data_IF_541823339818
#
_entry.id   IF_541823339818
#
_cell.length_a   1.000
_cell.length_b   1.000
_cell.length_c   1.000
_cell.angle_alpha   90.00
_cell.angle_beta   90.00
_cell.angle_gamma   90.00
#
_symmetry.space_group_name_H-M   'P 1'
#
loop_
_entity.id
_entity.type
_entity.pdbx_description
1 polymer ?
#
# COMPACT_ATOMS: atom_id res chain seq x y z
N UNK A 1 -5.01 -11.70 17.39
CA UNK A 1 -6.47 -11.17 16.59
C UNK A 1 -6.69 -12.04 15.18
N UNK A 2 -7.61 -12.42 15.41
CA UNK A 2 -7.77 -13.00 13.98
C UNK A 2 -8.28 -12.34 12.87
N UNK A 3 -7.65 -12.45 11.85
CA UNK A 3 -7.39 -11.73 10.70
C UNK A 3 -8.25 -11.80 9.90
N UNK A 4 -9.21 -10.75 9.14
CA UNK A 4 -10.48 -11.08 8.48
C UNK A 4 -9.91 -10.33 7.19
N UNK A 5 -10.22 -11.25 5.90
CA UNK A 5 -10.79 -10.32 4.99
C UNK A 5 -9.61 -10.70 3.99
N UNK A 6 -8.88 -11.70 4.14
CA UNK A 6 -7.27 -11.56 3.42
C UNK A 6 -7.27 -13.13 2.96
N UNK A 7 -8.01 -14.47 3.62
CA UNK A 7 -8.25 -15.87 3.26
C UNK A 7 -8.16 -16.40 1.96
N UNK A 8 -9.22 -15.27 0.62
CA UNK A 8 -8.97 -15.40 -0.42
C UNK A 8 -7.43 -15.28 -1.22
N UNK A 9 -6.85 -14.50 -0.54
CA UNK A 9 -5.56 -14.21 -1.35
C UNK A 9 -4.29 -14.93 -0.94
N UNK A 10 -4.51 -15.54 0.55
CA UNK A 10 -3.63 -16.78 0.85
C UNK A 10 -4.48 -17.69 0.34
N UNK A 11 -4.97 -18.80 0.02
CA UNK A 11 -5.85 -19.50 -0.33
C UNK A 11 -5.52 -19.60 -1.76
N UNK A 12 -5.42 -18.48 -2.81
CA UNK A 12 -5.05 -18.58 -3.68
C UNK A 12 -3.65 -18.68 -4.06
N UNK A 13 -3.00 -18.19 -3.33
CA UNK A 13 -1.10 -18.05 -3.55
C UNK A 13 -0.93 -19.76 -2.58
N UNK A 14 -1.97 -20.15 -2.75
CA UNK A 14 -1.79 -21.81 -1.56
C UNK A 14 -2.33 -22.66 -3.25
N UNK A 15 -3.19 -22.33 -3.11
CA UNK A 15 -3.60 -23.30 -4.41
C UNK A 15 -2.05 -22.98 -5.68
N UNK A 16 -1.18 -22.06 -5.91
CA UNK A 16 -0.69 -22.01 -6.64
C UNK A 16 0.62 -22.77 -6.52
N UNK A 17 1.11 -22.36 -5.30
CA UNK A 17 2.48 -23.25 -4.59
C UNK A 17 2.11 -25.43 -4.80
N UNK A 18 0.34 -25.16 -4.28
CA UNK A 18 0.07 -26.89 -4.15
C UNK A 18 0.19 -27.33 -5.64
N UNK A 19 0.45 -26.46 -6.73
CA UNK A 19 0.75 -26.99 -8.20
C UNK A 19 1.79 -27.91 -8.42
N UNK A 20 3.23 -27.45 -7.68
CA UNK A 20 4.39 -27.71 -7.42
C UNK A 20 5.25 -27.33 -8.70
N UNK A 21 4.77 -26.52 -9.64
CA UNK A 21 5.68 -25.82 -11.08
C UNK A 21 6.08 -24.17 -10.49
N UNK A 22 6.91 -23.92 -11.43
CA UNK A 22 6.98 -22.19 -10.83
C UNK A 22 6.15 -21.28 -11.00
N UNK A 23 5.85 -20.14 -10.06
CA UNK A 23 4.60 -19.10 -10.23
C UNK A 23 5.14 -17.55 -9.79
N UNK A 24 4.99 -17.20 -10.61
CA UNK A 24 4.94 -15.53 -9.84
C UNK A 24 3.76 -15.09 -9.56
N UNK A 25 3.65 -14.55 -8.58
CA UNK A 25 2.78 -13.71 -8.31
C UNK A 25 2.77 -12.07 -7.83
N UNK A 26 1.58 -11.42 -8.33
CA UNK A 26 1.95 -10.00 -7.75
C UNK A 26 0.66 -9.94 -6.83
N UNK A 27 1.27 -9.33 -5.57
CA UNK A 27 0.12 -8.64 -4.72
C UNK A 27 -0.04 -7.05 -4.70
N UNK A 28 -0.99 -6.70 -4.88
CA UNK A 28 -1.27 -5.23 -4.97
C UNK A 28 -2.59 -5.05 -4.07
N UNK A 29 -2.05 -3.43 -3.86
CA UNK A 29 -3.13 -2.39 -3.22
C UNK A 29 -2.19 -1.31 -2.44
N UNK A 30 -3.39 -0.70 -1.90
CA UNK A 30 -2.85 0.87 -1.24
C UNK A 30 -1.85 0.40 -0.04
N UNK A 31 -1.41 1.17 0.12
CA UNK A 31 -1.07 1.36 2.04
C UNK A 31 -1.41 1.17 2.77
N UNK A 32 -0.96 0.54 3.78
CA UNK A 32 -1.78 0.07 4.95
C UNK A 32 -3.04 -1.14 4.97
N UNK A 33 -3.23 -1.48 3.34
CA UNK A 33 -4.06 -2.59 3.24
C UNK A 33 -4.35 -3.50 3.33
N UNK A 34 -2.48 -3.73 4.57
CA UNK A 34 -2.69 -5.11 5.34
C UNK A 34 -1.41 -6.60 4.30
N UNK A 35 -1.06 -5.91 2.99
CA UNK A 35 0.25 -7.05 2.22
C UNK A 35 1.07 -7.22 3.07
N UNK A 36 1.84 -6.43 3.75
CA UNK A 36 3.08 -7.25 4.93
C UNK A 36 2.36 -8.48 5.41
N UNK A 37 0.81 -8.31 5.95
CA UNK A 37 0.36 -9.61 7.01
C UNK A 37 0.41 -10.53 6.19
N UNK A 38 -0.06 -10.20 4.55
CA UNK A 38 -0.35 -11.70 4.03
C UNK A 38 1.55 -12.21 3.87
N UNK A 39 2.24 -11.12 3.94
CA UNK A 39 3.72 -11.43 3.24
C UNK A 39 4.23 -12.97 4.85
N UNK A 40 3.58 -12.19 5.67
CA UNK A 40 3.57 -12.98 7.31
C UNK A 40 3.19 -13.73 7.44
N UNK A 41 2.00 -14.20 6.89
CA UNK A 41 1.27 -15.25 7.16
C UNK A 41 1.84 -16.32 5.92
N UNK A 42 2.92 -15.85 4.65
CA UNK A 42 3.08 -16.93 4.18
C UNK A 42 4.55 -17.24 4.33
N UNK A 43 5.35 -16.64 5.00
CA UNK A 43 6.56 -17.14 5.72
C UNK A 43 6.36 -17.84 6.52
N UNK A 44 5.31 -17.74 7.56
CA UNK A 44 5.17 -18.85 8.79
C UNK A 44 4.79 -20.00 8.23
N UNK A 45 3.53 -19.92 7.46
CA UNK A 45 3.36 -21.19 6.57
C UNK A 45 4.02 -22.05 5.67
N UNK A 46 4.51 -21.19 4.77
CA UNK A 46 5.49 -21.95 3.80
C UNK A 46 6.93 -21.71 4.29
N UNK A 47 7.57 -21.34 5.30
CA UNK A 47 8.58 -20.89 5.39
C UNK A 47 9.55 -20.20 4.27
N UNK A 48 8.77 -18.85 3.85
CA UNK A 48 9.08 -18.51 2.47
C UNK A 48 10.28 -17.36 2.85
N UNK A 49 11.36 -17.66 2.21
CA UNK A 49 12.63 -17.13 2.62
C UNK A 49 11.62 -14.90 1.91
N UNK A 50 11.87 -13.90 3.53
CA UNK A 50 11.13 -12.73 3.03
C UNK A 50 12.58 -11.95 3.05
N UNK A 51 12.22 -11.05 1.41
CA UNK A 51 13.31 -9.83 1.49
C UNK A 51 12.25 -8.47 1.17
N UNK A 52 12.37 -7.77 2.01
CA UNK A 52 12.03 -5.85 2.29
C UNK A 52 12.64 -5.10 0.96
N UNK A 53 12.30 -4.71 -0.11
CA UNK A 53 12.68 -4.05 -1.02
C UNK A 53 12.94 -2.41 -0.20
N UNK A 54 13.86 -1.95 -0.28
CA UNK A 54 14.12 -0.69 0.64
C UNK A 54 15.04 0.00 -0.27
N UNK A 55 14.87 1.76 -0.66
CA UNK A 55 15.66 2.45 -1.03
C UNK A 55 16.72 2.31 -0.26
N UNK A 56 18.14 1.39 -0.21
CA UNK A 56 18.88 0.71 -0.45
C UNK A 56 20.26 0.40 -0.83
N UNK A 57 21.65 0.71 -0.75
CA UNK A 57 22.80 -0.42 -1.44
C UNK A 57 22.18 -1.98 -1.28
N UNK A 58 22.62 -2.36 -2.63
CA UNK A 58 22.29 -3.93 -2.53
C UNK A 58 23.14 -4.64 -1.50
N UNK A 59 23.80 -4.27 -0.91
CA UNK A 59 24.76 -4.63 0.42
C UNK A 59 23.60 -5.18 1.33
N UNK A 60 22.85 -3.84 1.61
CA UNK A 60 22.01 -4.26 3.00
C UNK A 60 20.86 -5.36 2.32
N UNK A 61 20.57 -5.67 1.01
CA UNK A 61 19.42 -6.45 0.88
C UNK A 61 20.62 -7.75 0.48
N UNK A 62 21.32 -8.03 0.57
CA UNK A 62 22.47 -9.17 0.17
C UNK A 62 22.30 -9.46 2.13
N UNK A 63 22.58 -8.71 2.64
CA UNK A 63 22.91 -8.90 4.06
C UNK A 63 21.78 -9.49 4.59
N UNK A 64 20.23 -8.68 4.32
CA UNK A 64 19.02 -9.32 5.23
C UNK A 64 18.53 -10.59 4.48
N UNK A 65 18.98 -10.99 2.81
CA UNK A 65 18.74 -12.09 2.06
C UNK A 65 19.36 -13.11 2.77
N UNK A 66 20.92 -13.20 3.04
CA UNK A 66 21.79 -13.85 3.42
C UNK A 66 21.22 -14.28 5.31
N UNK A 67 20.89 -13.68 5.66
CA UNK A 67 19.99 -13.82 7.10
C UNK A 67 18.28 -14.72 6.74
N UNK A 68 17.84 -14.43 5.74
CA UNK A 68 16.42 -15.19 5.39
C UNK A 68 16.95 -16.63 4.73
N UNK A 69 17.81 -16.78 3.72
CA UNK A 69 18.52 -18.09 4.05
C UNK A 69 18.99 -18.90 4.75
N UNK A 70 20.21 -18.51 5.67
CA UNK A 70 20.34 -19.14 6.78
C UNK A 70 19.51 -19.82 7.25
N UNK A 71 18.13 -19.04 7.82
CA UNK A 71 17.18 -19.38 8.34
C UNK A 71 15.84 -19.96 7.94
N UNK A 72 16.52 -20.47 6.36
CA UNK A 72 15.60 -21.35 5.67
C UNK A 72 16.56 -22.49 5.30
N UNK A 73 17.51 -22.54 5.30
CA UNK A 73 18.43 -24.05 4.74
C UNK A 73 19.29 -24.46 6.12
N UNK A 74 19.36 -23.87 6.96
CA UNK A 74 20.67 -24.40 8.31
C UNK A 74 19.58 -24.65 9.50
N UNK A 75 19.40 -26.14 9.60
CA UNK A 75 18.59 -25.98 10.93
C UNK A 75 19.48 -25.59 12.15
N UNK A 76 18.12 -25.11 13.03
CA UNK A 76 18.84 -24.33 14.03
C UNK A 76 19.74 -25.30 15.13
N UNK A 77 20.16 -26.93 14.77
CA UNK A 77 20.89 -27.87 15.78
C UNK A 77 22.10 -27.97 14.86
N UNK A 78 21.88 -27.20 13.70
CA UNK A 78 23.29 -28.09 12.51
C UNK A 78 24.70 -27.86 12.76
N UNK A 79 25.29 -28.24 13.22
CA UNK A 79 26.75 -27.98 12.92
C UNK A 79 27.43 -27.34 11.45
N UNK A 80 26.38 -27.05 10.38
CA UNK A 80 26.99 -26.67 8.97
C UNK A 80 26.93 -25.20 9.18
N UNK A 81 27.94 -24.85 8.32
CA UNK A 81 28.46 -22.97 8.79
C UNK A 81 27.52 -22.43 7.08
N UNK A 82 27.13 -21.66 6.92
CA UNK A 82 26.38 -20.96 6.33
C UNK A 82 27.37 -20.28 5.17
N UNK A 83 27.22 -20.63 3.83
CA UNK A 83 27.86 -20.30 3.07
C UNK A 83 27.14 -18.75 2.82
N UNK A 84 27.90 -17.98 2.88
CA UNK A 84 26.81 -16.40 2.89
C UNK A 84 26.95 -15.83 0.84
N UNK A 85 25.91 -15.42 0.19
CA UNK A 85 26.00 -14.75 -1.27
C UNK A 85 26.43 -13.51 -0.91
N UNK A 86 27.06 -12.98 -2.12
CA UNK A 86 27.56 -11.97 -2.23
C UNK A 86 27.16 -10.84 -2.92
N UNK A 87 25.68 -11.55 -3.60
CA UNK A 87 24.75 -10.66 -4.88
C UNK A 87 23.42 -11.02 -4.46
N UNK A 88 22.17 -10.39 -4.83
CA UNK A 88 21.19 -11.03 -5.46
C UNK A 88 20.43 -11.91 -6.12
N UNK A 89 21.73 -11.44 -7.04
CA UNK A 89 21.85 -12.47 -8.18
C UNK A 89 21.70 -14.14 -7.96
N UNK A 90 23.15 -13.97 -7.03
CA UNK A 90 23.68 -15.47 -6.36
C UNK A 90 22.72 -16.04 -5.49
N UNK A 91 21.85 -14.89 -4.58
CA UNK A 91 20.81 -15.38 -3.66
C UNK A 91 19.82 -16.31 -4.62
N UNK A 92 18.76 -15.66 -5.73
CA UNK A 92 18.13 -16.69 -6.39
C UNK A 92 18.51 -16.97 -7.42
N UNK A 93 19.56 -17.30 -8.05
CA UNK A 93 20.41 -18.51 -8.42
C UNK A 93 20.20 -19.48 -7.31
N UNK A 94 20.52 -19.51 -6.70
CA UNK A 94 20.48 -20.71 -5.38
C UNK A 94 18.93 -21.17 -4.79
N UNK A 95 17.86 -20.10 -4.62
CA UNK A 95 16.71 -20.30 -4.69
C UNK A 95 16.04 -20.94 -5.91
N UNK A 96 16.13 -20.43 -6.94
CA UNK A 96 16.20 -21.47 -8.09
C UNK A 96 16.54 -23.01 -8.18
N UNK A 97 17.84 -23.31 -8.13
CA UNK A 97 19.10 -24.63 -7.92
C UNK A 97 18.48 -25.36 -6.72
N UNK A 98 17.53 -24.96 -6.00
CA UNK A 98 17.31 -25.70 -4.19
C UNK A 98 15.82 -25.98 -4.97
N UNK A 99 14.85 -25.05 -5.52
CA UNK A 99 13.40 -25.00 -5.94
C UNK A 99 13.57 -26.48 -7.06
N UNK A 100 14.36 -27.08 -7.78
CA UNK A 100 14.33 -28.06 -8.60
C UNK A 100 14.29 -29.28 -7.59
N UNK A 101 14.77 -29.44 -6.11
CA UNK A 101 14.80 -30.23 -5.36
C UNK A 101 13.36 -30.70 -4.59
N UNK A 102 13.18 -29.78 -4.29
CA UNK A 102 12.49 -29.28 -3.25
C UNK A 102 11.81 -27.99 -3.39
N UNK A 103 10.26 -27.99 -3.41
CA UNK A 103 9.75 -26.39 -3.35
C UNK A 103 9.85 -25.27 -2.74
N UNK A 104 10.51 -24.31 -3.17
CA UNK A 104 10.62 -23.15 -2.48
C UNK A 104 9.75 -22.09 -2.75
N UNK A 105 9.46 -21.15 -1.83
CA UNK A 105 8.89 -19.78 -1.67
C UNK A 105 9.51 -18.51 -1.09
N UNK A 106 9.59 -17.64 -2.29
CA UNK A 106 10.56 -16.32 -1.49
C UNK A 106 9.15 -15.22 -2.01
N UNK A 107 9.14 -14.11 -0.97
CA UNK A 107 8.15 -13.29 -0.67
C UNK A 107 9.11 -11.65 -0.82
N UNK A 108 8.92 -10.68 -1.97
CA UNK A 108 9.81 -10.05 -1.74
C UNK A 108 8.28 -8.67 -1.51
N UNK A 109 8.47 -8.14 -0.73
CA UNK A 109 7.79 -6.85 -0.11
C UNK A 109 8.59 -5.91 -0.82
N UNK A 110 7.82 -4.45 -0.97
CA UNK A 110 8.08 -3.34 -1.74
C UNK A 110 8.81 -3.47 -2.89
N UNK A 111 8.47 -4.36 -3.89
CA UNK A 111 9.63 -4.70 -5.25
C UNK A 111 9.86 -3.56 -5.65
N UNK A 112 9.05 -2.60 -6.04
CA UNK A 112 9.15 -1.69 -6.67
C UNK A 112 10.59 -0.88 -6.01
N UNK A 113 10.76 -0.53 -4.98
CA UNK A 113 11.25 0.35 -4.00
C UNK A 113 13.18 -0.39 -4.28
N UNK A 114 12.93 -2.10 -4.26
CA UNK A 114 13.97 -2.74 -4.55
C UNK A 114 14.63 -2.78 -6.53
N UNK A 115 13.69 -2.75 -6.73
CA UNK A 115 14.11 -2.37 -8.44
C UNK A 115 14.70 -0.93 -8.32
N UNK A 116 14.16 0.55 -8.41
CA UNK A 116 14.96 1.43 -8.18
C UNK A 116 15.91 1.66 -7.51
N UNK A 117 16.19 1.09 -6.31
CA UNK A 117 17.73 0.91 -5.77
C UNK A 117 18.47 -0.31 -6.17
N UNK A 118 18.31 -0.65 -7.09
CA UNK A 118 19.01 -1.95 -7.52
C UNK A 118 18.37 -2.71 -9.43
N UNK A 119 18.46 -1.42 -10.20
CA UNK A 119 17.95 -1.99 -11.45
C UNK A 119 18.58 -2.65 -12.38
N UNK A 120 19.25 -3.36 -11.98
CA UNK A 120 19.92 -4.67 -12.78
C UNK A 120 18.98 -6.17 -12.18
N UNK A 121 18.31 -5.77 -10.94
CA UNK A 121 17.85 -7.19 -10.32
C UNK A 121 16.39 -7.53 -10.96
N UNK A 122 15.80 -7.07 -11.75
CA UNK A 122 14.95 -7.42 -12.93
C UNK A 122 15.44 -8.31 -13.92
N UNK A 123 16.11 -7.88 -14.61
CA UNK A 123 16.98 -8.31 -15.72
C UNK A 123 17.31 -9.88 -15.67
N UNK A 124 18.44 -9.64 -14.32
CA UNK A 124 18.52 -10.89 -13.47
C UNK A 124 17.71 -11.96 -13.26
N UNK A 125 16.43 -11.48 -12.56
CA UNK A 125 15.59 -12.14 -12.52
C UNK A 125 14.50 -12.67 -13.15
N UNK A 126 14.44 -12.16 -14.60
CA UNK A 126 14.10 -12.36 -16.08
C UNK A 126 14.84 -13.49 -16.64
N UNK A 127 15.88 -13.51 -16.64
CA UNK A 127 16.82 -14.41 -17.32
C UNK A 127 16.84 -15.93 -16.27
N UNK A 128 16.69 -15.82 -15.07
CA UNK A 128 16.72 -16.87 -14.26
C UNK A 128 15.04 -17.82 -14.27
N UNK A 129 14.09 -16.84 -14.57
CA UNK A 129 12.64 -17.37 -14.77
C UNK A 129 12.82 -17.95 -16.03
N UNK A 130 13.52 -17.38 -17.42
CA UNK A 130 13.10 -17.87 -18.33
C UNK A 130 14.19 -19.07 -18.28
N UNK A 131 15.27 -19.80 -17.86
CA UNK A 131 15.94 -20.69 -17.67
C UNK A 131 15.60 -21.65 -16.99
N UNK A 132 14.99 -21.77 -16.07
CA UNK A 132 13.95 -22.72 -15.27
C UNK A 132 12.54 -22.74 -15.02
N UNK A 133 11.78 -21.84 -15.99
CA UNK A 133 11.07 -21.70 -16.60
C UNK A 133 10.10 -23.43 -16.12
N UNK A 134 10.01 -24.24 -17.12
CA UNK A 134 10.42 -26.58 -16.91
C UNK A 134 10.88 -26.85 -15.70
N UNK A 135 11.49 -26.59 -15.02
CA UNK A 135 12.54 -27.23 -14.03
C UNK A 135 12.19 -27.03 -12.41
N UNK A 136 12.13 -25.57 -11.86
CA UNK A 136 11.95 -24.69 -11.07
C UNK A 136 9.97 -25.21 -10.63
N UNK A 137 10.06 -25.05 -9.09
CA UNK A 137 9.01 -24.96 -8.21
C UNK A 137 9.15 -24.16 -7.13
N UNK A 138 9.98 -22.56 -7.58
CA UNK A 138 9.90 -21.75 -6.89
C UNK A 138 8.74 -20.86 -6.90
N UNK A 139 8.59 -20.68 -5.92
CA UNK A 139 7.04 -19.52 -5.89
C UNK A 139 7.82 -18.25 -5.76
N UNK A 140 7.36 -17.16 -6.18
CA UNK A 140 7.67 -16.00 -6.12
C UNK A 140 6.42 -14.78 -5.72
N UNK A 141 6.29 -14.39 -4.71
CA UNK A 141 5.30 -13.30 -4.68
C UNK A 141 5.55 -11.76 -4.22
N UNK A 142 5.15 -11.16 -5.08
CA UNK A 142 5.91 -9.85 -5.40
C UNK A 142 4.84 -8.62 -4.77
N UNK A 143 5.19 -8.42 -4.12
CA UNK A 143 3.83 -7.04 -3.45
C UNK A 143 4.76 -5.71 -3.59
N UNK A 144 3.60 -4.90 -4.11
CA UNK A 144 3.48 -3.37 -4.61
C UNK A 144 2.33 -2.95 -3.97
N UNK A 145 2.75 -1.45 -3.94
CA UNK A 145 1.52 -0.20 -3.55
C UNK A 145 1.02 0.33 -4.91
N UNK A 146 0.00 -0.12 -4.94
CA UNK A 146 -1.17 0.68 -5.96
C UNK A 146 -0.47 0.23 -7.67
N UNK A 147 -2.30 0.29 -8.29
CA UNK A 147 -2.58 -0.37 -9.48
C UNK A 147 -1.59 0.47 -10.19
N UNK A 148 -1.67 1.98 -10.40
CA UNK A 148 -0.73 2.35 -11.80
C UNK A 148 0.70 1.74 -11.51
N UNK A 149 1.81 1.28 -10.42
CA UNK A 149 2.71 0.33 -10.66
C UNK A 149 2.37 -0.49 -11.40
N UNK A 150 1.40 -1.46 -11.51
CA UNK A 150 0.98 -2.77 -12.54
C UNK A 150 0.92 -2.40 -14.05
N UNK A 151 0.50 -0.68 -14.58
CA UNK A 151 0.70 -0.46 -15.83
C UNK A 151 1.92 0.44 -16.16
N UNK A 152 3.22 0.40 -15.43
CA UNK A 152 4.50 0.44 -15.23
C UNK A 152 5.35 -0.76 -16.04
N UNK A 153 6.34 0.02 -16.15
CA UNK A 153 7.94 -0.72 -16.28
C UNK A 153 8.15 -1.46 -15.24
N UNK A 154 7.92 -1.57 -14.39
CA UNK A 154 8.52 -2.31 -13.01
C UNK A 154 7.68 -3.88 -12.95
N UNK A 155 6.07 -3.67 -12.77
CA UNK A 155 5.84 -5.18 -12.80
C UNK A 155 4.61 -5.21 -13.51
N UNK A 156 3.92 -4.32 -14.82
CA UNK A 156 3.13 -4.70 -14.98
C UNK A 156 3.25 -5.45 -16.02
N UNK A 157 2.71 -5.34 -17.54
CA UNK A 157 2.68 -6.81 -18.86
C UNK A 157 3.68 -6.15 -19.72
N UNK A 158 3.72 -4.70 -19.67
CA UNK A 158 5.21 -4.25 -20.08
C UNK A 158 6.58 -4.45 -19.38
N UNK A 159 6.62 -4.86 -18.22
CA UNK A 159 7.96 -5.27 -17.61
C UNK A 159 8.58 -6.35 -17.84
N UNK A 160 10.36 -6.48 -18.01
CA UNK A 160 10.50 -7.71 -18.05
C UNK A 160 10.04 -9.09 -17.77
N UNK A 161 9.52 -8.84 -16.42
CA UNK A 161 8.80 -10.14 -15.91
C UNK A 161 7.53 -10.35 -15.69
N UNK A 162 7.18 -9.47 -16.69
CA UNK A 162 5.48 -9.23 -16.59
C UNK A 162 5.43 -10.79 -17.77
N UNK A 163 5.57 -11.35 -18.92
CA UNK A 163 5.29 -12.33 -19.09
C UNK A 163 5.25 -13.89 -18.15
N UNK A 164 5.94 -13.67 -17.28
CA UNK A 164 6.21 -14.69 -16.05
C UNK A 164 4.67 -14.67 -15.01
N UNK A 165 4.31 -13.86 -15.00
CA UNK A 165 3.19 -12.84 -14.16
C UNK A 165 2.40 -14.50 -14.36
N UNK A 166 1.93 -15.04 -13.36
CA UNK A 166 1.09 -16.08 -13.07
C UNK A 166 -0.47 -15.36 -12.92
N UNK A 167 -0.28 -14.65 -12.27
CA UNK A 167 -1.63 -13.89 -11.74
C UNK A 167 -1.50 -12.40 -10.46
N UNK A 168 -2.37 -11.52 -10.98
CA UNK A 168 -2.63 -10.71 -10.39
C UNK A 168 -3.64 -10.46 -8.90
N UNK A 169 -3.03 -9.86 -7.54
CA UNK A 169 -3.84 -10.48 -6.80
C UNK A 169 -4.16 -9.07 -5.90
N UNK A 170 -5.56 -8.42 -5.88
CA UNK A 170 -5.57 -6.90 -5.09
C UNK A 170 -6.34 -7.38 -4.04
N UNK A 171 -5.25 -6.71 -2.99
CA UNK A 171 -5.13 -5.92 -1.54
C UNK A 171 -6.19 -4.89 -1.19
N UNK A 172 -7.56 -5.53 -1.35
CA UNK A 172 -8.62 -4.44 -1.79
C UNK A 172 -8.91 -3.47 0.20
N UNK A 173 -9.22 -3.04 -0.30
CA UNK A 173 -9.80 -1.98 1.08
C UNK A 173 -10.80 -2.69 1.81
N UNK A 174 -10.97 -2.72 3.38
CA UNK A 174 -12.40 -3.52 3.88
C UNK A 174 -13.50 -2.79 3.25
N UNK A 175 -14.57 -3.43 2.92
CA UNK A 175 -15.89 -3.35 3.44
C UNK A 175 -16.52 -3.19 4.61
N UNK A 176 -17.82 -2.79 4.75
CA UNK A 176 -18.19 -2.48 5.75
C UNK A 176 -19.13 -3.84 6.14
N UNK A 177 -18.89 -5.06 5.52
CA UNK A 177 -19.19 -6.41 5.72
C UNK A 177 -17.59 -6.80 6.81
N UNK A 178 -16.43 -6.60 6.11
CA UNK A 178 -14.93 -6.97 7.09
C UNK A 178 -14.74 -6.05 8.17
N UNK A 179 -15.42 -5.01 8.79
CA UNK A 179 -15.29 -4.19 10.18
C UNK A 179 -16.23 -4.69 10.81
N UNK A 180 -17.45 -4.97 10.59
CA UNK A 180 -17.84 -6.10 11.64
C UNK A 180 -17.41 -7.28 12.30
N UNK A 181 -16.10 -7.92 11.22
CA UNK A 181 -15.69 -8.86 11.60
C UNK A 181 -14.00 -8.88 12.32
N UNK A 182 -13.96 -7.58 12.50
CA UNK A 182 -12.90 -7.21 13.10
C UNK A 182 -12.94 -7.03 14.28
N UNK A 183 -14.14 -6.91 15.11
CA UNK A 183 -14.60 -7.40 16.56
C UNK A 183 -14.41 -5.87 17.04
N UNK A 184 -15.36 -4.75 16.11
CA UNK A 184 -15.64 -3.45 16.82
C UNK A 184 -17.24 -3.64 16.88
N UNK A 185 -17.42 -3.55 17.98
CA UNK A 185 -18.68 -3.56 18.67
C UNK A 185 -19.75 -2.12 18.97
N UNK A 186 -19.13 -1.69 17.22
CA UNK A 186 -20.14 0.07 17.12
C UNK A 186 -21.38 -0.45 16.87
N UNK A 187 -22.08 0.31 17.14
CA UNK A 187 -23.40 0.28 16.08
C UNK A 187 -23.11 0.52 14.71
N UNK A 188 -24.06 0.26 13.99
CA UNK A 188 -24.36 0.12 12.02
C UNK A 188 -23.67 1.72 11.46
N UNK A 189 -24.07 2.68 11.73
CA UNK A 189 -23.98 4.14 12.02
C UNK A 189 -22.27 4.42 12.50
N UNK A 190 -21.95 4.38 13.37
CA UNK A 190 -20.84 4.15 13.74
C UNK A 190 -19.90 3.64 12.88
N UNK A 191 -20.27 2.39 12.70
CA UNK A 191 -19.78 1.52 11.68
C UNK A 191 -18.89 2.44 10.46
N UNK A 192 -19.57 2.97 9.62
CA UNK A 192 -19.94 3.70 8.34
C UNK A 192 -19.07 5.14 8.54
N UNK A 193 -19.32 5.62 10.13
CA UNK A 193 -18.22 6.41 10.23
C UNK A 193 -16.95 5.71 10.45
N UNK A 194 -16.29 4.85 11.84
CA UNK A 194 -15.10 4.80 11.34
C UNK A 194 -15.02 3.90 9.93
N UNK A 195 -15.44 3.88 8.88
CA UNK A 195 -15.15 3.36 7.75
C UNK A 195 -14.60 4.50 7.03
N UNK A 196 -15.54 5.28 6.70
CA UNK A 196 -15.54 6.65 5.96
C UNK A 196 -14.25 8.04 6.52
N UNK A 197 -13.95 7.39 8.07
CA UNK A 197 -12.69 8.29 8.65
C UNK A 197 -11.21 7.47 8.63
N UNK A 198 -11.25 6.55 8.21
CA UNK A 198 -10.33 5.29 7.85
C UNK A 198 -10.10 5.06 6.43
N UNK A 199 -10.78 5.20 5.65
CA UNK A 199 -10.86 4.94 4.04
C UNK A 199 -10.74 3.32 4.23
N UNK A 200 -11.47 2.54 5.40
CA UNK A 200 -11.30 1.00 4.98
C UNK A 200 -10.20 0.57 5.25
N UNK A 201 -9.37 0.98 6.22
CA UNK A 201 -7.58 0.92 5.78
C UNK A 201 -7.53 -0.16 7.42
N UNK A 202 -7.06 -1.80 7.11
CA UNK A 202 -6.98 -2.10 8.12
C UNK A 202 -6.52 -1.60 9.55
N UNK A 203 -4.86 -1.32 9.17
CA UNK A 203 -4.03 -0.74 10.00
C UNK A 203 -4.29 0.75 10.87
N UNK A 204 -5.46 1.72 10.46
CA UNK A 204 -6.21 2.43 10.60
C UNK A 204 -7.60 2.10 11.72
N UNK A 205 -8.09 1.06 11.50
CA UNK A 205 -9.21 0.61 12.00
C UNK A 205 -8.74 -0.11 13.44
N UNK A 206 -7.89 -0.40 13.20
CA UNK A 206 -7.68 -1.16 14.58
C UNK A 206 -7.06 0.24 15.73
N UNK A 207 -7.25 1.38 15.44
CA UNK A 207 -6.51 1.92 16.50
C UNK A 207 -7.94 2.42 17.12
N UNK A 208 -9.20 2.08 16.64
CA UNK A 208 -10.04 2.11 17.43
C UNK A 208 -10.52 1.48 18.43
N UNK A 209 -10.59 2.07 19.74
CA UNK A 209 -11.64 1.64 21.51
C UNK A 209 -12.57 1.49 21.19
N UNK A 210 -13.45 0.34 21.28
CA UNK A 210 -14.14 -0.14 21.87
C UNK A 210 -14.67 0.44 23.50
N UNK A 211 -14.22 0.32 24.09
CA UNK A 211 -14.58 1.26 25.44
C UNK A 211 -14.91 2.52 25.22
N UNK A 212 -14.41 3.48 24.15
CA UNK A 212 -14.81 4.80 23.97
C UNK A 212 -15.91 5.36 22.52
N UNK A 213 -16.38 6.43 22.83
CA UNK A 213 -17.33 6.70 22.28
C UNK A 213 -16.54 7.15 20.75
N UNK A 214 -17.45 6.54 19.39
CA UNK A 214 -16.61 7.44 17.96
C UNK A 214 -16.02 8.89 18.27
N UNK A 215 -16.62 9.77 18.42
CA UNK A 215 -16.15 11.20 18.65
C UNK A 215 -14.85 11.42 19.65
N UNK A 216 -14.67 10.69 20.94
CA UNK A 216 -13.57 10.59 21.51
C UNK A 216 -12.59 10.11 20.80
N UNK A 217 -12.64 8.41 20.12
CA UNK A 217 -12.29 7.98 19.04
C UNK A 217 -11.82 9.23 18.28
N UNK A 218 -12.17 9.57 17.20
CA UNK A 218 -11.56 10.24 15.88
C UNK A 218 -10.79 11.82 17.04
N UNK A 219 -11.38 12.29 17.68
CA UNK A 219 -10.55 13.38 18.60
C UNK A 219 -9.23 12.59 19.20
N UNK A 220 -9.13 11.58 19.78
CA UNK A 220 -7.60 11.18 19.76
C UNK A 220 -6.80 10.91 18.83
N UNK A 221 -7.44 10.57 17.82
CA UNK A 221 -6.76 9.39 16.41
C UNK A 221 -6.30 10.70 15.75
N UNK A 222 -7.22 11.93 15.49
CA UNK A 222 -6.89 13.04 14.50
C UNK A 222 -6.84 14.13 14.88
N UNK A 223 -7.18 14.57 16.03
CA UNK A 223 -7.52 15.92 16.51
C UNK A 223 -6.51 16.03 17.86
N UNK A 224 -5.19 15.55 17.99
CA UNK A 224 -4.20 15.43 19.04
C UNK A 224 -3.12 15.01 18.20
N UNK A 225 -2.03 16.15 19.20
CA UNK A 225 -0.60 15.58 18.63
C UNK A 225 0.33 15.04 19.14
N UNK A 226 -0.55 13.91 19.96
CA UNK A 226 -0.33 12.47 20.02
C UNK A 226 -0.56 11.16 19.03
N UNK A 227 -2.19 11.67 18.78
CA UNK A 227 -2.97 10.97 17.70
C UNK A 227 -1.53 10.12 17.11
N UNK A 228 -2.56 8.92 16.43
CA UNK A 228 -1.75 7.90 15.55
C UNK A 228 -2.10 8.44 14.12
N UNK A 229 -3.08 9.34 14.07
CA UNK A 229 -3.21 9.40 12.74
C UNK A 229 -2.90 10.82 11.98
N UNK A 230 -2.53 11.74 13.40
CA UNK A 230 -2.32 12.98 13.51
C UNK A 230 -1.43 13.73 11.94
N UNK A 231 -0.47 12.77 11.90
CA UNK A 231 0.42 12.96 10.89
C UNK A 231 0.61 12.09 9.89
N UNK A 232 -0.32 10.96 10.16
CA UNK A 232 0.05 9.57 8.91
C UNK A 232 0.25 10.08 7.41
N UNK A 233 -0.70 11.13 6.49
CA UNK A 233 -0.88 11.59 5.61
C UNK A 233 0.38 12.09 5.31
N UNK A 234 1.19 13.13 6.07
CA UNK A 234 1.98 13.35 5.75
C UNK A 234 3.72 12.82 5.90
N UNK A 235 3.33 11.54 6.81
CA UNK A 235 4.29 10.55 6.85
C UNK A 235 4.56 9.72 5.37
N UNK A 236 2.85 9.61 4.92
CA UNK A 236 3.29 8.54 3.55
C UNK A 236 3.76 9.39 2.45
N UNK A 237 3.13 10.72 2.56
CA UNK A 237 3.83 11.83 1.53
C UNK A 237 5.32 11.85 1.37
N UNK A 238 5.96 12.36 2.38
CA UNK A 238 7.02 12.77 2.76
C UNK A 238 8.40 11.37 3.06
N UNK A 239 7.49 9.69 2.53
CA UNK A 239 8.55 8.65 2.62
C UNK A 239 8.32 8.45 0.80
N UNK A 240 7.40 8.72 0.30
CA UNK A 240 7.40 8.56 -1.13
C UNK A 240 7.38 9.68 -2.31
N UNK A 241 7.72 11.20 -1.48
CA UNK A 241 8.08 12.52 -2.64
C UNK A 241 9.13 12.38 -2.23
N UNK A 242 9.66 13.14 -2.55
CA UNK A 242 11.07 13.83 -2.15
C UNK A 242 10.50 15.94 -1.77
N UNK A 243 9.33 16.10 -2.80
CA UNK A 243 9.23 17.54 -2.35
C UNK A 243 7.59 17.35 -1.72
N UNK A 244 6.76 17.70 -0.93
CA UNK A 244 5.29 17.25 -1.00
C UNK A 244 4.98 18.85 -0.56
N UNK A 245 5.54 20.12 -0.73
CA UNK A 245 4.72 21.45 -0.51
C UNK A 245 3.61 21.59 -2.25
N UNK A 246 3.99 21.27 -3.29
CA UNK A 246 2.72 21.21 -4.07
C UNK A 246 1.52 19.82 -3.99
N UNK A 247 2.45 18.91 -3.37
CA UNK A 247 1.34 17.77 -3.08
C UNK A 247 0.01 18.40 -2.18
N UNK A 248 0.79 18.89 -0.91
CA UNK A 248 0.31 19.37 0.03
C UNK A 248 -1.04 20.69 -0.66
N UNK A 249 -0.73 21.31 -1.43
CA UNK A 249 -1.27 22.23 -1.92
C UNK A 249 -2.56 22.06 -3.06
N UNK A 250 -2.07 20.79 -4.08
CA UNK A 250 -3.18 20.12 -4.79
C UNK A 250 -3.91 19.08 -3.70
N UNK A 251 -3.46 18.78 -2.84
CA UNK A 251 -4.67 17.77 -1.69
C UNK A 251 -5.60 18.75 -0.90
N UNK A 252 -5.18 19.92 -0.72
CA UNK A 252 -6.10 20.96 -0.31
C UNK A 252 -6.93 21.62 -1.12
N UNK A 253 -6.92 22.21 -2.08
CA UNK A 253 -7.35 22.15 -3.18
C UNK A 253 -8.73 21.05 -3.45
N UNK A 254 -8.03 19.91 -3.73
CA UNK A 254 -9.00 18.61 -3.83
C UNK A 254 -10.18 18.54 -2.77
N UNK A 255 -9.44 18.99 -1.43
CA UNK A 255 -10.69 18.80 -0.29
C UNK A 255 -11.34 20.25 -0.41
N UNK A 256 -11.23 20.95 -0.69
CA UNK A 256 -12.02 22.62 -0.85
C UNK A 256 -13.10 22.71 -1.62
N UNK A 257 -12.93 22.05 -3.32
CA UNK A 257 -13.70 22.32 -4.20
C UNK A 257 -14.58 21.32 -4.36
N UNK A 258 -15.59 22.12 -4.67
CA UNK A 258 -17.11 20.94 -4.61
C UNK A 258 -16.72 19.93 -5.95
N UNK A 259 -16.15 20.47 -6.84
CA UNK A 259 -16.15 19.95 -8.19
C UNK A 259 -14.32 20.39 -9.00
N UNK A 260 -13.61 19.39 -8.85
CA UNK A 260 -12.68 19.82 -9.08
C UNK A 260 -11.36 19.19 -10.33
N UNK A 261 -11.89 20.05 -11.11
CA UNK A 261 -11.25 19.93 -12.34
C UNK A 261 -9.75 20.39 -12.37
N UNK A 262 -9.61 19.76 -13.37
CA UNK A 262 -8.03 20.15 -13.62
C UNK A 262 -7.62 22.11 -13.26
N UNK A 263 -8.72 22.86 -13.74
CA UNK A 263 -8.69 23.85 -14.33
C UNK A 263 -8.10 24.77 -12.94
N UNK A 264 -9.35 24.47 -12.01
CA UNK A 264 -9.72 24.99 -10.59
C UNK A 264 -8.83 24.52 -9.79
N UNK A 265 -8.70 23.30 -9.57
CA UNK A 265 -7.32 22.97 -9.06
C UNK A 265 -6.16 23.53 -9.50
N UNK A 266 -5.48 23.55 -9.89
CA UNK A 266 -4.37 24.57 -10.78
C UNK A 266 -4.66 25.93 -10.38
N UNK A 267 -5.70 26.38 -10.28
CA UNK A 267 -5.99 27.93 -9.74
C UNK A 267 -5.79 27.75 -8.48
N UNK A 268 -6.44 27.48 -7.57
CA UNK A 268 -6.61 26.89 -6.30
C UNK A 268 -5.08 26.56 -5.44
N UNK A 269 -4.37 25.48 -6.27
CA UNK A 269 -3.23 25.20 -5.37
C UNK A 269 -2.17 26.07 -5.89
N UNK A 270 -2.21 26.92 -6.91
CA UNK A 270 -1.08 27.99 -7.13
C UNK A 270 0.33 27.77 -7.21
N UNK A 271 0.71 27.13 -8.02
CA UNK A 271 1.61 26.09 -8.53
C UNK A 271 1.28 26.54 -10.22
N UNK A 272 2.76 26.64 -10.98
CA UNK A 272 2.60 26.98 -11.78
C UNK A 272 2.60 25.73 -12.58
N UNK A 273 1.84 25.53 -13.95
CA UNK A 273 1.52 24.33 -14.65
C UNK A 273 2.00 23.39 -14.72
N UNK A 274 3.53 23.39 -15.25
CA UNK A 274 4.22 22.54 -15.65
C UNK A 274 4.58 21.52 -14.48
N UNK A 275 4.79 22.27 -12.91
CA UNK A 275 5.40 21.15 -11.88
C UNK A 275 3.62 20.55 -11.09
N UNK A 276 2.90 21.63 -11.31
CA UNK A 276 1.39 21.15 -11.24
C UNK A 276 1.13 19.84 -11.61
N UNK A 277 1.06 19.59 -13.30
CA UNK A 277 0.86 18.59 -14.00
C UNK A 277 1.89 17.43 -13.38
N UNK A 278 3.03 17.32 -12.96
CA UNK A 278 4.26 16.48 -12.51
C UNK A 278 3.43 15.99 -11.46
N UNK A 279 3.13 17.19 -10.13
CA UNK A 279 3.14 16.60 -8.79
C UNK A 279 1.57 15.81 -9.20
N UNK A 280 0.48 16.06 -9.53
CA UNK A 280 -0.77 15.64 -9.96
C UNK A 280 -0.60 13.93 -10.50
N UNK A 281 0.49 14.29 -11.55
CA UNK A 281 0.81 12.49 -11.85
C UNK A 281 1.53 11.82 -10.65
N UNK A 282 2.05 12.40 -10.04
CA UNK A 282 2.65 11.61 -8.74
C UNK A 282 1.77 11.08 -8.01
N UNK A 283 0.73 12.04 -7.78
CA UNK A 283 -0.33 11.50 -6.69
C UNK A 283 -0.87 10.46 -7.01
N UNK A 284 -1.38 10.85 -8.59
CA UNK A 284 -2.05 9.59 -8.95
C UNK A 284 -1.55 8.04 -8.98
N UNK A 285 0.07 8.02 -9.40
CA UNK A 285 0.54 6.78 -9.64
C UNK A 285 0.99 6.64 -7.98
N UNK A 286 0.83 7.54 -7.19
CA UNK A 286 0.71 6.96 -5.48
C UNK A 286 -0.89 6.15 -5.39
N UNK A 287 -1.45 6.48 -6.05
CA UNK A 287 -2.84 6.41 -5.87
C UNK A 287 -3.60 6.40 -4.66
N UNK A 288 -3.47 7.85 -4.48
CA UNK A 288 -4.19 8.76 -3.66
C UNK A 288 -5.02 9.76 -4.60
N UNK A 289 -5.04 10.25 -6.10
CA UNK A 289 -5.31 10.77 -6.47
C UNK A 289 -6.27 9.92 -7.71
N UNK A 290 -7.90 10.17 -7.47
CA UNK A 290 -8.46 9.37 -8.85
C UNK A 290 -8.74 10.49 -10.36
N UNK A 291 -9.07 9.86 -11.46
CA UNK A 291 -9.55 11.10 -12.41
C UNK A 291 -10.40 10.15 -12.60
N UNK A 292 -11.33 10.70 -13.23
CA UNK A 292 -12.72 10.67 -13.98
C UNK A 292 -12.76 11.38 -15.29
N UNK A 293 -12.67 10.80 -16.11
CA UNK A 293 -12.88 10.97 -17.32
C UNK A 293 -14.38 11.45 -17.87
N UNK A 294 -14.71 13.06 -17.59
CA UNK A 294 -16.19 13.54 -18.37
C UNK A 294 -16.11 12.85 -19.70
N UNK A 295 -17.26 12.32 -20.29
CA UNK A 295 -17.79 11.56 -21.00
C UNK A 295 -17.14 11.74 -22.24
N UNK A 296 -17.11 10.85 -23.51
CA UNK A 296 -16.58 10.96 -24.66
C UNK A 296 -16.44 11.78 -25.65
N UNK A 297 -15.76 13.09 -25.42
CA UNK A 297 -15.47 14.35 -26.12
C UNK A 297 -13.47 14.27 -25.21
N UNK A 298 -13.01 13.28 -24.79
CA UNK A 298 -11.78 13.30 -24.49
C UNK A 298 -10.35 14.88 -23.99
N UNK A 299 -11.45 16.35 -23.48
CA UNK A 299 -10.75 17.10 -22.82
C UNK A 299 -10.26 17.11 -21.94
N UNK A 300 -8.80 17.15 -21.45
CA UNK A 300 -8.12 16.91 -20.32
C UNK A 300 -8.89 17.78 -19.32
N UNK A 301 -9.28 18.96 -19.88
CA UNK A 301 -9.64 19.96 -18.77
C UNK A 301 -10.57 19.95 -18.14
N UNK A 302 -12.01 18.68 -18.52
CA UNK A 302 -12.93 18.84 -17.71
C UNK A 302 -12.95 17.38 -17.15
N UNK A 303 -11.79 16.70 -16.73
CA UNK A 303 -11.93 15.44 -16.38
C UNK A 303 -12.01 16.54 -14.45
N UNK A 304 -12.51 15.04 -13.76
CA UNK A 304 -12.88 15.23 -12.15
C UNK A 304 -11.72 14.60 -12.13
N UNK A 305 -11.46 15.03 -10.59
CA UNK A 305 -9.99 14.74 -9.61
C UNK A 305 -10.95 14.41 -8.30
N UNK A 306 -10.58 13.31 -7.58
CA UNK A 306 -11.02 12.88 -6.17
C UNK A 306 -10.29 12.38 -5.62
N UNK A 307 -10.22 11.99 -4.20
CA UNK A 307 -9.73 11.27 -3.69
C UNK A 307 -10.26 10.14 -3.78
N UNK A 308 -8.84 9.22 -3.76
CA UNK A 308 -9.05 7.52 -3.90
C UNK A 308 -9.45 6.75 -2.53
N UNK A 309 -8.99 8.13 -1.29
CA UNK A 309 -8.85 7.22 0.25
C UNK A 309 -9.57 7.89 0.86
N UNK A 310 -10.91 8.14 1.39
CA UNK A 310 -11.84 8.76 2.23
C UNK A 310 -11.08 9.31 3.44
N UNK A 311 -9.83 8.84 4.02
CA UNK A 311 -9.61 8.75 5.04
C UNK A 311 -8.09 10.11 4.87
N UNK A 312 -7.62 9.96 3.60
CA UNK A 312 -6.57 11.32 2.83
C UNK A 312 -7.71 12.60 2.84
N UNK A 313 -9.24 12.64 2.48
CA UNK A 313 -9.66 13.86 2.08
C UNK A 313 -10.14 14.18 2.95
N UNK A 314 -10.57 13.12 4.90
CA UNK A 314 -11.48 13.91 6.00
C UNK A 314 -9.96 14.32 6.35
N UNK A 315 -8.58 13.70 6.20
CA UNK A 315 -7.33 14.47 6.79
C UNK A 315 -7.28 16.12 6.39
N UNK A 316 -7.33 16.04 4.99
CA UNK A 316 -7.16 17.07 4.48
C UNK A 316 -8.56 18.37 4.76
N UNK A 317 -9.46 17.66 4.96
CA UNK A 317 -10.52 18.47 4.72
C UNK A 317 -10.48 19.22 6.40
N UNK A 318 -10.28 18.04 7.52
CA UNK A 318 -10.80 18.92 9.00
C UNK A 318 -9.39 18.58 9.54
N UNK A 319 -8.08 17.79 9.39
CA UNK A 319 -6.74 18.18 10.20
C UNK A 319 -6.22 19.09 9.37
N UNK A 320 -5.52 19.19 7.99
CA UNK A 320 -4.88 19.91 7.85
C UNK A 320 -5.16 21.59 7.78
N UNK A 321 -6.20 21.71 7.43
CA UNK A 321 -6.89 22.64 7.80
C UNK A 321 -6.95 23.77 8.92
N UNK A 322 -7.18 22.42 9.93
CA UNK A 322 -7.01 23.22 11.36
C UNK A 322 -5.86 23.25 11.91
N UNK A 323 -4.66 22.34 11.63
CA UNK A 323 -3.13 22.08 12.02
C UNK A 323 -3.11 23.06 13.39
N UNK A 324 -2.69 24.25 13.12
CA UNK A 324 -2.51 25.32 14.19
C UNK A 324 -3.01 25.27 15.41
N UNK A 325 -4.79 25.37 15.14
CA UNK A 325 -5.19 25.17 16.63
C UNK A 325 -5.26 23.90 17.31
N UNK A 326 -5.12 22.55 16.76
CA UNK A 326 -4.86 21.78 17.14
C UNK A 326 -3.57 21.28 17.88
N UNK A 327 -2.22 21.87 16.89
CA UNK A 327 -1.12 21.71 18.04
C UNK A 327 -1.19 23.00 19.15
N UNK A 328 -1.94 23.89 19.07
CA UNK A 328 -2.67 24.70 20.16
C UNK A 328 -3.09 24.14 21.30
N UNK A 329 -3.51 22.97 21.08
CA UNK A 329 -4.61 22.02 22.32
C UNK A 329 -6.08 22.18 21.93
N UNK A 330 -6.44 23.14 20.49
CA UNK A 330 -8.00 23.20 20.52
C UNK A 330 -8.17 22.17 19.89
N UNK A 331 -7.44 20.67 19.86
CA UNK A 331 -8.41 19.83 18.50
C UNK A 331 -9.52 19.22 18.87
N UNK A 332 -10.51 19.29 20.36
CA UNK A 332 -11.72 18.89 20.79
C UNK A 332 -12.59 20.02 20.20
N UNK A 333 -12.31 21.50 20.21
CA UNK A 333 -13.34 22.45 20.06
C UNK A 333 -13.16 22.38 18.48
N UNK A 334 -12.08 22.24 17.70
CA UNK A 334 -12.11 22.28 16.13
C UNK A 334 -12.76 20.87 16.16
N UNK A 335 -13.08 19.82 16.44
CA UNK A 335 -13.86 18.57 16.00
C UNK A 335 -15.40 19.27 16.29
N UNK A 336 -15.63 19.42 17.50
CA UNK A 336 -17.04 19.87 17.56
C UNK A 336 -17.91 20.69 16.98
N UNK A 337 -16.94 22.15 16.69
CA UNK A 337 -17.59 22.78 15.86
C UNK A 337 -17.01 23.02 14.76
N UNK A 338 -16.28 22.52 14.13
CA UNK A 338 -16.36 22.24 12.69
C UNK A 338 -16.26 20.70 12.00
N UNK A 339 -16.08 19.82 12.42
CA UNK A 339 -15.99 18.31 12.24
C UNK A 339 -17.43 17.58 11.93
N UNK A 340 -17.82 17.81 13.25
CA UNK A 340 -19.44 17.26 13.52
C UNK A 340 -20.17 17.52 13.21
N UNK A 341 -20.50 19.06 13.02
CA UNK A 341 -21.95 19.55 11.64
C UNK A 341 -21.86 18.80 10.79
N UNK A 342 -20.43 18.48 10.09
CA UNK A 342 -20.48 18.06 8.97
C UNK A 342 -20.18 16.43 8.42
N UNK A 343 -20.36 15.46 9.81
CA UNK A 343 -19.83 14.56 9.58
C UNK A 343 -21.04 13.33 9.22
N UNK A 344 -21.91 13.78 9.17
CA UNK A 344 -22.82 12.88 8.80
C UNK A 344 -22.91 13.05 7.08
N UNK A 345 -22.87 14.28 6.40
CA UNK A 345 -22.26 14.37 5.11
C UNK A 345 -21.47 13.64 4.27
N UNK A 346 -20.35 14.14 4.93
CA UNK A 346 -19.06 13.41 4.35
C UNK A 346 -19.13 11.86 4.59
N UNK A 347 -19.32 11.11 6.01
CA UNK A 347 -19.94 9.75 5.82
C UNK A 347 -20.53 9.19 4.46
N UNK A 348 -21.35 9.70 4.34
CA UNK A 348 -22.52 9.50 3.71
C UNK A 348 -21.78 9.43 2.21
N UNK A 349 -21.10 10.51 1.87
CA UNK A 349 -20.22 10.61 0.66
C UNK A 349 -19.66 9.30 0.58
N UNK A 350 -18.18 9.36 1.20
CA UNK A 350 -17.48 8.22 1.08
C UNK A 350 -18.29 7.17 0.85
N UNK A 351 -19.14 6.84 1.47
CA UNK A 351 -20.04 5.67 1.84
C UNK A 351 -20.88 5.32 0.16
N UNK A 352 -20.52 6.36 -0.47
CA UNK A 352 -21.18 6.47 -1.98
C UNK A 352 -20.82 5.93 -2.85
N UNK A 353 -19.22 6.83 -2.91
CA UNK A 353 -18.19 6.65 -3.55
C UNK A 353 -17.06 5.42 -3.80
N UNK A 354 -18.22 4.16 -3.01
CA UNK A 354 -17.39 2.75 -3.25
C UNK A 354 -18.45 1.81 -4.05
#
# INVERSE_FOLDING_TARGET
>A
MNFVGRAEIIESIQSRIALGRMSLCVVYGPHRSGKSYVASQLVRRHKAVYLAGRMANESVHVADINRALEARFVPADAQDTFEPVESLQQAFVRLFESSVKTPQTVVIDDYPSLVEAVPQFPIHLRDLLDTYKDTSRLNIILMANGMEQLDGRIIGNRSLIGPFVSEYLEVKLFSLVDMKSLGLHYAKDDLRTVFAVTGGLPAYVQYFDNGESIDTNIINLFFSVTGALFEETQYILHRDMKNITGANAILTGLASLERPYYVELLQESQIKSGTFTSRLNDLMSMGLVGRIQASSRGNAKYADYHFTNSMFHFWYRYVYKYWGDIVRGYGADVYYNHVKPQLNDFVQAACIAI
#
